data_IF_747274326308
#
_entry.id   IF_747274326308
#
_cell.length_a   1.000
_cell.length_b   1.000
_cell.length_c   1.000
_cell.angle_alpha   90.00
_cell.angle_beta   90.00
_cell.angle_gamma   90.00
#
_symmetry.space_group_name_H-M   'P 1'
#
loop_
_entity.id
_entity.type
_entity.pdbx_description
1 polymer ?
#
# COMPACT_ATOMS: atom_id res chain seq x y z
N UNK A 1 -5.92 -4.45 -9.83
CA UNK A 1 -4.50 -4.74 -9.49
C UNK A 1 -3.62 -4.68 -8.74
N UNK A 2 -2.71 -4.29 -7.54
CA UNK A 2 -2.61 -3.67 -6.56
C UNK A 2 -3.22 -3.75 -5.54
N UNK A 3 -4.24 -2.70 -5.35
CA UNK A 3 -5.34 -2.74 -4.71
C UNK A 3 -6.09 -4.02 -3.77
N UNK A 4 -5.61 -5.06 -5.07
CA UNK A 4 -6.67 -6.61 -4.96
C UNK A 4 -5.70 -7.32 -4.63
N UNK A 5 -4.51 -7.39 -4.76
CA UNK A 5 -3.15 -7.76 -3.92
C UNK A 5 -3.51 -7.68 -2.16
N UNK A 6 -3.34 -6.11 -1.72
CA UNK A 6 -3.02 -6.06 -0.76
C UNK A 6 -4.76 -6.00 -0.07
N UNK A 7 -5.74 -5.84 -0.31
CA UNK A 7 -6.79 -6.19 0.29
C UNK A 7 -7.57 -7.59 0.69
N UNK A 8 -7.12 -8.48 -0.50
CA UNK A 8 -7.62 -9.76 -0.36
C UNK A 8 -6.37 -11.13 -0.51
N UNK A 9 -5.14 -10.19 -0.37
CA UNK A 9 -4.33 -11.18 0.09
C UNK A 9 -4.31 -12.37 -1.28
N UNK A 10 -4.83 -11.98 -2.60
CA UNK A 10 -4.18 -12.76 -3.90
C UNK A 10 -3.19 -12.92 -4.13
N UNK A 11 -2.91 -14.27 -4.57
CA UNK A 11 -1.50 -14.62 -5.23
C UNK A 11 -1.08 -13.93 -6.48
N UNK A 12 -0.33 -13.82 -6.83
CA UNK A 12 0.46 -12.95 -8.23
C UNK A 12 0.23 -13.67 -9.52
N UNK A 13 -0.04 -14.81 -8.94
CA UNK A 13 -0.33 -16.03 -9.56
C UNK A 13 -2.03 -15.68 -10.38
N UNK A 14 -3.02 -15.97 -9.20
CA UNK A 14 -4.44 -15.33 -9.33
C UNK A 14 -4.33 -14.41 -9.94
N UNK A 15 -3.50 -13.18 -9.97
CA UNK A 15 -3.97 -11.74 -10.35
C UNK A 15 -3.58 -12.14 -12.14
N UNK A 16 -2.08 -12.93 -12.22
CA UNK A 16 -1.87 -13.34 -13.48
C UNK A 16 -2.84 -13.31 -14.19
N UNK A 17 -3.82 -14.28 -13.83
CA UNK A 17 -4.81 -15.07 -14.83
C UNK A 17 -6.22 -13.96 -14.64
N UNK A 18 -6.14 -13.71 -13.61
CA UNK A 18 -6.97 -12.84 -13.91
C UNK A 18 -7.34 -11.59 -14.35
N UNK A 19 -5.76 -10.65 -15.28
CA UNK A 19 -5.56 -9.75 -16.06
C UNK A 19 -4.84 -10.16 -17.05
N UNK A 20 -4.85 -11.04 -17.63
CA UNK A 20 -4.28 -12.50 -18.57
C UNK A 20 -2.42 -11.90 -18.85
N UNK A 21 -2.45 -11.61 -18.03
CA UNK A 21 -0.48 -10.91 -18.05
C UNK A 21 0.51 -12.07 -17.80
N UNK A 22 1.49 -11.93 -17.93
CA UNK A 22 2.79 -12.90 -17.35
C UNK A 22 2.97 -12.34 -15.53
N UNK A 23 2.91 -13.68 -14.78
CA UNK A 23 2.81 -13.14 -12.99
C UNK A 23 4.10 -12.02 -12.92
N UNK A 24 5.92 -12.09 -13.86
CA UNK A 24 6.75 -11.08 -13.88
C UNK A 24 6.34 -9.66 -14.00
N UNK A 25 4.95 -9.67 -14.79
CA UNK A 25 4.39 -8.18 -15.31
C UNK A 25 4.15 -7.94 -14.11
N UNK A 26 2.91 -8.64 -13.12
CA UNK A 26 2.26 -8.30 -11.96
C UNK A 26 3.46 -7.85 -10.73
N UNK A 27 4.66 -8.55 -11.15
CA UNK A 27 5.46 -8.29 -10.09
C UNK A 27 5.97 -6.90 -10.40
N UNK A 28 6.24 -6.21 -11.64
CA UNK A 28 6.62 -5.13 -11.88
C UNK A 28 5.78 -4.07 -11.20
N UNK A 29 4.62 -4.30 -12.09
CA UNK A 29 3.82 -3.22 -11.67
C UNK A 29 3.03 -2.96 -10.29
N UNK A 30 2.99 -3.85 -9.52
CA UNK A 30 3.01 -4.10 -7.86
C UNK A 30 4.27 -2.60 -6.83
N UNK A 31 5.39 -3.54 -7.93
CA UNK A 31 6.72 -2.69 -7.20
C UNK A 31 6.45 -0.98 -8.27
N UNK A 32 6.04 -1.51 -8.87
CA UNK A 32 6.08 0.30 -9.53
C UNK A 32 5.07 1.00 -9.02
N UNK A 33 3.84 0.39 -8.46
CA UNK A 33 2.78 1.23 -7.58
C UNK A 33 3.31 1.62 -6.08
N UNK A 34 4.17 0.88 -5.77
CA UNK A 34 4.47 0.98 -4.37
C UNK A 34 5.52 2.02 -4.10
N UNK A 35 6.64 2.24 -5.63
CA UNK A 35 7.67 2.82 -5.32
C UNK A 35 6.81 4.36 -6.12
N UNK A 36 6.11 4.70 -6.37
CA UNK A 36 5.47 5.55 -6.43
C UNK A 36 4.71 6.30 -5.49
N UNK A 37 4.20 5.39 -5.01
CA UNK A 37 3.52 6.07 -3.36
C UNK A 37 4.27 6.28 -2.59
N UNK A 38 5.32 5.57 -2.12
CA UNK A 38 6.36 5.92 -1.28
C UNK A 38 7.04 7.47 -1.21
N UNK A 39 7.10 7.77 -2.88
CA UNK A 39 7.56 8.93 -3.46
C UNK A 39 6.91 10.18 -3.38
N UNK A 40 5.29 9.67 -2.73
CA UNK A 40 4.45 10.95 -3.27
C UNK A 40 4.88 11.47 -1.74
N UNK A 41 4.99 13.16 -1.37
CA UNK A 41 5.40 13.46 -0.22
C UNK A 41 3.73 13.99 0.55
N UNK A 42 2.79 13.81 -0.23
CA UNK A 42 1.17 14.10 0.36
C UNK A 42 0.69 13.06 1.19
N UNK A 43 1.57 11.76 0.37
CA UNK A 43 0.90 10.60 1.23
C UNK A 43 2.28 10.08 2.20
N UNK A 44 3.30 10.94 2.72
CA UNK A 44 4.41 10.73 3.21
C UNK A 44 3.97 11.13 5.04
N UNK A 45 4.35 10.29 5.41
CA UNK A 45 4.02 10.66 7.19
C UNK A 45 5.17 11.71 7.61
N UNK A 46 5.05 12.71 8.13
CA UNK A 46 6.09 13.57 8.87
C UNK A 46 6.95 12.59 10.09
N UNK A 47 8.08 13.04 9.84
CA UNK A 47 9.06 12.51 10.73
C UNK A 47 8.28 12.11 12.16
N UNK A 48 8.64 10.99 12.81
CA UNK A 48 8.58 10.35 14.48
C UNK A 48 8.88 11.93 15.39
N UNK A 49 10.05 12.44 15.26
CA UNK A 49 10.42 13.83 15.74
C UNK A 49 9.82 14.97 15.38
N UNK A 50 8.89 15.00 14.23
CA UNK A 50 7.96 16.48 14.39
C UNK A 50 6.19 16.18 14.59
N UNK A 51 5.98 14.67 14.66
CA UNK A 51 4.78 14.46 15.35
C UNK A 51 4.97 14.42 17.00
N UNK A 52 6.31 14.45 17.37
CA UNK A 52 6.10 14.62 18.98
C UNK A 52 5.84 15.64 19.16
N UNK A 53 7.23 17.04 18.80
CA UNK A 53 7.33 18.40 18.68
C UNK A 53 5.77 18.89 18.44
N UNK A 54 4.96 18.91 17.52
CA UNK A 54 3.38 19.26 17.28
C UNK A 54 2.47 18.58 17.38
N UNK A 55 2.19 18.61 18.62
CA UNK A 55 0.90 17.74 19.46
C UNK A 55 -0.08 18.02 18.35
N UNK A 56 -0.78 19.28 17.73
CA UNK A 56 -1.73 19.56 17.52
C UNK A 56 -2.05 19.37 15.47
N UNK A 57 -1.18 18.31 15.62
CA UNK A 57 -1.98 17.73 14.33
C UNK A 57 -3.00 17.26 14.31
N UNK A 58 -3.32 17.24 13.21
CA UNK A 58 -4.91 16.71 13.12
C UNK A 58 -4.64 14.88 12.35
N UNK A 59 -4.54 14.22 13.41
CA UNK A 59 -4.48 12.80 13.37
C UNK A 59 -4.90 11.89 13.85
N UNK A 60 -5.74 11.16 12.37
CA UNK A 60 -6.32 9.93 12.15
C UNK A 60 -6.18 8.66 13.00
N UNK A 61 -5.93 8.38 13.69
CA UNK A 61 -6.33 7.14 14.23
C UNK A 61 -6.62 6.17 13.62
N UNK A 62 -5.96 4.93 12.71
CA UNK A 62 -6.56 4.12 12.10
C UNK A 62 -6.44 2.49 12.68
N UNK A 63 -7.12 1.74 13.37
CA UNK A 63 -6.90 0.58 13.83
C UNK A 63 -6.99 -0.06 12.71
N UNK A 64 -5.77 -0.53 12.05
CA UNK A 64 -5.75 -1.37 10.88
C UNK A 64 -5.39 -3.05 11.64
N UNK A 65 -5.99 -3.38 12.63
CA UNK A 65 -6.14 -5.10 13.12
C UNK A 65 -6.94 -5.78 11.96
N UNK A 66 -6.21 -6.67 11.30
CA UNK A 66 -6.77 -7.60 10.07
C UNK A 66 -8.02 -8.33 11.16
N UNK A 67 -9.29 -8.15 10.69
CA UNK A 67 -10.07 -8.90 11.38
C UNK A 67 -10.56 -10.20 10.48
N UNK A 68 -10.26 -11.44 10.83
CA UNK A 68 -10.56 -12.76 10.28
C UNK A 68 -11.69 -12.51 8.89
N UNK A 69 -11.61 -12.84 7.69
CA UNK A 69 -12.97 -13.08 7.22
C UNK A 69 -13.45 -14.43 7.51
#
# INVERSE_FOLDING_TARGET
>A
MTLSYYREYRTKFHLAQDYEISESSVCKTIKWVESTLVKDSNLSLPSKKELWQNPNTEVVLIDATEIPV
#
